data_IF_091713798566
#
_entry.id   IF_091713798566
#
_cell.length_a   1.000
_cell.length_b   1.000
_cell.length_c   1.000
_cell.angle_alpha   90.00
_cell.angle_beta   90.00
_cell.angle_gamma   90.00
#
_symmetry.space_group_name_H-M   'P 1'
#
loop_
_entity.id
_entity.type
_entity.pdbx_description
1 polymer ?
#
# COMPACT_ATOMS: atom_id res chain seq x y z
N UNK A 1 8.83 9.38 -7.23
CA UNK A 1 10.72 9.90 -7.19
C UNK A 1 11.28 10.33 -5.70
N UNK A 2 10.51 11.55 -5.34
CA UNK A 2 11.08 11.63 -4.05
C UNK A 2 11.45 10.83 -2.61
N UNK A 3 9.97 9.57 -2.59
CA UNK A 3 9.87 8.74 -1.80
C UNK A 3 10.34 6.88 -2.05
N UNK A 4 10.86 7.20 -3.14
CA UNK A 4 11.35 5.68 -3.81
C UNK A 4 12.62 6.01 -4.50
N UNK A 5 13.23 6.63 -5.00
CA UNK A 5 14.78 6.23 -5.42
C UNK A 5 15.07 5.98 -4.09
N UNK A 6 16.06 4.90 -4.46
CA UNK A 6 16.96 4.64 -3.43
C UNK A 6 16.93 3.63 -2.41
N UNK A 7 15.59 4.24 -2.36
CA UNK A 7 14.70 2.36 -1.58
C UNK A 7 15.48 1.03 -1.85
N UNK A 8 15.67 0.45 -0.73
CA UNK A 8 16.19 -0.80 -1.01
C UNK A 8 14.70 -1.96 -1.42
N UNK A 9 14.49 -2.82 -1.90
CA UNK A 9 13.66 -3.69 -2.23
C UNK A 9 14.00 -4.99 -3.26
N UNK A 10 13.58 -5.97 -2.89
CA UNK A 10 14.57 -7.62 -2.74
C UNK A 10 15.92 -7.29 -2.75
N UNK A 11 16.77 -6.52 -1.99
CA UNK A 11 17.85 -6.74 -1.64
C UNK A 11 18.48 -5.57 -2.75
N UNK A 12 18.21 -5.06 -3.37
CA UNK A 12 17.94 -4.05 -4.50
C UNK A 12 17.94 -2.60 -4.11
N UNK A 13 18.98 -1.45 -4.41
CA UNK A 13 18.28 -0.83 -4.53
C UNK A 13 17.71 -0.04 -5.56
N UNK A 14 16.65 0.60 -5.61
CA UNK A 14 15.69 0.42 -7.03
C UNK A 14 15.82 2.13 -7.22
N UNK A 15 16.27 2.89 -8.21
CA UNK A 15 16.52 3.79 -9.00
C UNK A 15 15.19 4.20 -9.87
N UNK A 16 14.68 5.63 -9.44
CA UNK A 16 13.59 6.31 -10.03
C UNK A 16 13.77 7.43 -10.30
N UNK A 17 13.95 7.61 -11.80
CA UNK A 17 13.86 8.98 -12.60
C UNK A 17 12.71 8.97 -13.44
N UNK A 18 12.56 10.47 -13.91
CA UNK A 18 12.33 10.90 -14.89
C UNK A 18 11.91 10.08 -16.23
N UNK A 19 11.28 9.72 -17.14
CA UNK A 19 10.98 9.62 -18.37
C UNK A 19 11.35 10.19 -19.55
N UNK A 20 12.23 10.12 -20.56
CA UNK A 20 12.28 10.89 -21.38
C UNK A 20 11.09 10.61 -22.46
N UNK A 21 10.61 9.47 -22.03
CA UNK A 21 8.94 9.55 -23.10
C UNK A 21 8.12 10.46 -22.48
N UNK A 22 6.95 10.73 -22.73
CA UNK A 22 5.91 11.28 -22.48
C UNK A 22 4.68 10.41 -22.11
N UNK A 23 4.56 9.41 -22.98
CA UNK A 23 3.35 8.01 -23.16
C UNK A 23 4.35 6.68 -22.95
N UNK A 24 3.50 5.54 -22.44
CA UNK A 24 3.81 4.57 -22.58
C UNK A 24 2.87 3.84 -23.45
N UNK A 25 3.53 3.10 -24.75
CA UNK A 25 2.56 2.65 -25.75
C UNK A 25 2.30 1.02 -25.43
N UNK A 26 0.67 0.85 -25.44
CA UNK A 26 -0.05 -0.65 -25.55
C UNK A 26 0.74 -1.64 -26.03
N UNK A 27 1.10 -2.50 -26.38
CA UNK A 27 1.50 -3.53 -27.61
C UNK A 27 0.25 -4.05 -28.45
N UNK A 28 0.99 -4.42 -29.18
CA UNK A 28 -0.74 -5.14 -30.12
C UNK A 28 -0.82 -6.34 -29.64
N UNK A 29 -2.39 -6.75 -29.89
CA UNK A 29 -2.45 -8.25 -29.46
C UNK A 29 -1.49 -9.17 -30.10
N UNK A 30 -1.50 -10.45 -29.22
CA UNK A 30 -0.41 -11.46 -30.04
C UNK A 30 0.94 -11.05 -29.50
N UNK A 31 1.12 -9.77 -29.26
CA UNK A 31 2.93 -9.77 -28.96
C UNK A 31 3.64 -10.94 -28.17
N UNK A 32 4.86 -10.94 -28.08
CA UNK A 32 5.47 -11.98 -26.64
C UNK A 32 5.31 -10.97 -25.61
N UNK A 33 6.01 -9.39 -25.51
CA UNK A 33 5.69 -8.79 -24.27
C UNK A 33 4.14 -7.92 -23.74
N UNK A 34 3.20 -8.63 -24.28
CA UNK A 34 0.95 -8.14 -23.85
C UNK A 34 1.03 -8.68 -22.37
N UNK A 35 1.84 -9.39 -21.88
CA UNK A 35 1.58 -9.51 -20.44
C UNK A 35 2.45 -8.34 -19.40
N UNK A 36 3.69 -7.75 -20.17
CA UNK A 36 4.08 -6.83 -19.29
C UNK A 36 4.10 -5.13 -19.34
N UNK A 37 2.78 -4.88 -19.73
CA UNK A 37 2.29 -3.93 -20.10
C UNK A 37 0.86 -3.76 -20.02
N UNK A 38 0.46 -2.89 -19.03
CA UNK A 38 -0.92 -3.02 -18.32
C UNK A 38 -1.41 -1.16 -18.17
N UNK A 39 -3.01 -1.51 -18.43
CA UNK A 39 -3.56 -0.31 -18.63
C UNK A 39 -4.45 -0.46 -17.57
N UNK A 40 -4.15 0.96 -15.90
CA UNK A 40 -4.38 1.29 -15.16
C UNK A 40 -5.56 2.22 -15.12
N UNK A 41 -5.60 3.15 -16.22
CA UNK A 41 -6.31 4.50 -15.99
C UNK A 41 -7.61 4.26 -15.59
N UNK A 42 -8.56 3.29 -15.64
CA UNK A 42 -9.61 2.78 -15.21
C UNK A 42 -9.70 2.49 -14.00
N UNK A 43 -8.78 2.34 -13.54
CA UNK A 43 -8.94 1.47 -11.95
C UNK A 43 -9.53 2.26 -10.94
N UNK A 44 -10.71 1.29 -10.65
CA UNK A 44 -11.59 1.96 -9.40
C UNK A 44 -10.67 2.16 -8.01
N UNK A 45 -9.05 1.38 -7.78
CA UNK A 45 -8.60 1.85 -6.74
C UNK A 45 -7.49 2.61 -6.66
N UNK A 46 -7.97 3.97 -7.63
CA UNK A 46 -7.25 4.90 -7.79
C UNK A 46 -7.56 5.58 -6.67
N UNK A 47 -6.01 6.50 -5.60
CA UNK A 47 -6.73 7.02 -4.43
C UNK A 47 -6.04 8.44 -4.69
N UNK A 48 -6.34 8.65 -5.95
CA UNK A 48 -5.90 10.15 -6.40
C UNK A 48 -6.74 10.78 -7.36
N UNK A 49 -7.73 10.21 -7.54
CA UNK A 49 -8.98 10.31 -8.63
C UNK A 49 -9.62 11.95 -8.43
N UNK A 50 -10.06 12.02 -7.20
CA UNK A 50 -10.68 13.17 -6.56
C UNK A 50 -9.76 14.52 -6.55
N UNK A 51 -10.43 15.47 -7.26
CA UNK A 51 -9.52 16.73 -7.24
C UNK A 51 -9.75 17.30 -4.92
N UNK A 52 -8.57 17.60 -4.63
CA UNK A 52 -8.84 18.01 -3.24
C UNK A 52 -8.95 16.96 -1.84
N UNK A 53 -8.85 15.79 -2.21
CA UNK A 53 -8.99 14.91 -1.67
C UNK A 53 -7.78 14.56 -0.81
N UNK A 54 -8.10 14.59 0.94
CA UNK A 54 -6.82 13.96 1.80
C UNK A 54 -5.90 13.51 1.40
N UNK A 55 -5.86 12.33 0.92
CA UNK A 55 -5.11 11.56 -0.13
C UNK A 55 -3.71 12.21 0.06
N UNK A 56 -3.83 13.58 -0.84
CA UNK A 56 -2.40 14.07 -1.02
C UNK A 56 -1.91 14.59 -0.49
N UNK A 57 -2.65 15.23 0.75
CA UNK A 57 -2.17 15.28 1.82
C UNK A 57 -0.81 14.27 2.66
N UNK A 58 -1.64 13.25 2.74
CA UNK A 58 -1.05 12.12 3.38
C UNK A 58 -0.39 10.51 2.25
N UNK A 59 0.90 11.55 1.67
CA UNK A 59 2.34 10.35 0.83
C UNK A 59 3.18 10.71 1.72
N UNK A 60 3.36 9.65 2.65
CA UNK A 60 5.22 9.61 3.28
C UNK A 60 5.60 8.62 2.42
N UNK A 61 7.14 8.81 3.36
CA UNK A 61 8.34 8.00 2.58
C UNK A 61 7.44 6.67 3.16
N UNK A 62 8.54 5.32 2.42
CA UNK A 62 8.17 4.14 3.23
C UNK A 62 8.47 4.11 4.69
N UNK A 63 8.17 3.74 5.49
CA UNK A 63 8.64 3.37 6.88
C UNK A 63 8.08 1.86 7.82
N UNK A 64 8.68 1.24 8.44
CA UNK A 64 8.30 0.03 9.06
C UNK A 64 6.47 0.10 9.63
N UNK A 65 6.28 0.97 9.91
CA UNK A 65 5.03 1.32 10.18
C UNK A 65 3.91 1.77 9.47
N UNK A 66 3.16 1.18 9.00
CA UNK A 66 1.74 1.40 8.18
C UNK A 66 0.86 1.64 8.90
N UNK A 67 -0.11 2.74 8.21
CA UNK A 67 -1.32 3.24 8.82
C UNK A 67 -2.80 2.26 7.38
N UNK A 68 -3.58 1.57 8.52
CA UNK A 68 -4.22 0.81 7.92
C UNK A 68 -5.76 1.81 8.09
N UNK A 69 -6.46 1.31 7.21
CA UNK A 69 -8.02 2.04 6.81
C UNK A 69 -8.78 1.74 6.43
N UNK A 70 -9.92 2.51 6.64
CA UNK A 70 -11.08 1.24 5.93
C UNK A 70 -12.14 0.27 6.65
N UNK A 71 -11.45 0.18 8.22
CA UNK A 71 -11.54 -0.92 8.77
C UNK A 71 -13.41 -0.80 9.61
N UNK A 72 -13.90 -1.55 8.98
CA UNK A 72 -15.32 -2.49 9.66
C UNK A 72 -15.47 -1.85 11.21
N UNK A 73 -16.44 -1.68 11.57
CA UNK A 73 -16.36 -2.00 13.71
C UNK A 73 -16.45 -3.17 13.89
N UNK A 74 -16.94 -4.40 13.01
CA UNK A 74 -16.50 -5.80 13.44
C UNK A 74 -15.13 -6.20 13.41
N UNK A 75 -14.41 -5.89 12.75
CA UNK A 75 -12.94 -6.52 12.78
C UNK A 75 -11.95 -5.92 13.96
N UNK A 76 -11.18 -7.03 14.42
CA UNK A 76 -10.29 -6.71 15.79
C UNK A 76 -9.36 -6.59 15.07
N UNK A 77 -8.56 -5.86 16.25
CA UNK A 77 -6.78 -6.25 16.17
C UNK A 77 -6.57 -7.57 15.87
N UNK A 78 -7.15 -8.77 16.83
CA UNK A 78 -6.72 -9.84 16.27
C UNK A 78 -7.15 -10.90 14.92
N UNK A 79 -7.97 -9.80 14.33
CA UNK A 79 -8.27 -10.73 13.16
C UNK A 79 -6.98 -9.72 12.01
N UNK A 80 -6.91 -8.50 12.03
CA UNK A 80 -6.15 -7.96 11.43
C UNK A 80 -4.79 -8.43 11.42
N UNK A 81 -4.04 -8.74 13.05
CA UNK A 81 -2.65 -9.18 13.05
C UNK A 81 -2.82 -10.61 12.54
N UNK A 82 -3.92 -12.02 13.02
CA UNK A 82 -3.92 -12.98 12.46
C UNK A 82 -3.69 -12.95 9.95
N UNK A 83 -4.53 -12.05 9.45
CA UNK A 83 -4.60 -11.52 8.58
C UNK A 83 -3.31 -11.65 7.45
N UNK A 84 -2.52 -10.62 8.56
CA UNK A 84 -0.88 -10.10 8.03
C UNK A 84 -0.09 -11.23 7.99
N UNK A 85 0.24 -11.84 9.60
CA UNK A 85 0.84 -12.94 10.14
C UNK A 85 0.40 -14.12 9.37
N UNK A 86 -0.60 -14.33 8.70
CA UNK A 86 -0.90 -15.72 7.71
C UNK A 86 -0.11 -15.37 6.12
N UNK A 87 0.19 -14.52 5.80
CA UNK A 87 1.01 -13.84 4.88
C UNK A 87 2.57 -13.82 5.54
N UNK A 88 3.30 -14.33 5.96
CA UNK A 88 4.19 -14.48 7.04
C UNK A 88 5.64 -12.54 6.75
N UNK A 89 3.95 -11.88 7.46
CA UNK A 89 4.11 -10.32 8.02
C UNK A 89 3.63 -10.73 9.46
N UNK A 90 4.66 -10.84 10.22
CA UNK A 90 4.80 -10.48 11.93
C UNK A 90 4.70 -9.31 12.65
N UNK A 91 3.33 -8.53 12.95
CA UNK A 91 2.95 -7.12 13.55
C UNK A 91 4.55 -7.49 14.99
N UNK A 92 5.04 -5.96 15.27
CA UNK A 92 5.74 -5.59 16.28
C UNK A 92 5.11 -5.10 17.18
N UNK A 93 3.94 -4.23 16.76
CA UNK A 93 2.97 -3.57 17.27
C UNK A 93 1.38 -3.04 16.47
N UNK A 94 0.57 -2.80 17.29
CA UNK A 94 -0.57 -2.50 16.96
C UNK A 94 -1.33 -1.47 17.85
N UNK A 95 -1.73 -1.04 16.69
CA UNK A 95 -2.83 0.11 17.91
C UNK A 95 -3.79 0.40 17.05
N UNK A 96 -5.30 0.20 17.08
CA UNK A 96 -6.60 1.22 16.62
C UNK A 96 -6.59 3.03 17.19
N UNK A 97 -6.91 3.77 16.59
CA UNK A 97 -7.19 4.97 16.87
C UNK A 97 -7.94 4.85 17.60
N UNK A 98 -8.15 5.71 19.04
CA UNK A 98 -8.78 5.71 20.36
C UNK A 98 -10.09 5.97 19.87
N UNK A 99 -10.36 7.15 19.01
CA UNK A 99 -11.52 8.18 18.47
C UNK A 99 -11.98 7.61 17.30
N UNK A 100 -11.14 6.92 16.76
CA UNK A 100 -11.68 6.59 15.02
C UNK A 100 -11.28 5.15 14.64
N UNK A 101 -11.98 3.97 15.66
CA UNK A 101 -11.64 2.60 15.20
C UNK A 101 -11.48 2.17 13.81
N UNK A 102 -12.25 2.74 12.94
CA UNK A 102 -11.93 2.75 11.24
C UNK A 102 -10.42 2.64 10.87
N UNK A 103 -9.22 3.28 11.76
CA UNK A 103 -7.82 3.84 11.18
C UNK A 103 -7.47 3.10 12.32
N UNK A 104 -6.13 2.28 12.21
CA UNK A 104 -4.79 1.74 13.08
C UNK A 104 -3.36 1.87 12.73
N UNK A 105 -2.45 1.97 13.18
CA UNK A 105 -1.42 1.44 13.14
C UNK A 105 -1.30 0.29 12.92
N UNK A 106 -0.24 -0.61 12.36
CA UNK A 106 0.76 -1.93 12.44
C UNK A 106 1.86 -1.82 11.76
N UNK A 107 2.94 -2.22 13.16
CA UNK A 107 4.17 -1.73 12.73
C UNK A 107 4.74 -3.19 12.44
N UNK A 108 6.07 -3.15 11.74
CA UNK A 108 6.62 -4.51 11.16
C UNK A 108 8.04 -4.32 11.63
N UNK A 109 8.70 -5.38 11.40
CA UNK A 109 10.24 -5.45 11.70
C UNK A 109 10.89 -4.30 10.88
N UNK A 110 10.48 -4.40 9.76
CA UNK A 110 11.62 -3.56 8.67
C UNK A 110 10.46 -2.44 7.60
N UNK A 111 11.74 -1.61 6.94
CA UNK A 111 10.77 -0.90 5.97
C UNK A 111 10.63 -2.00 4.84
N UNK A 112 11.13 -2.91 4.24
CA UNK A 112 11.53 -3.41 3.03
C UNK A 112 10.00 -4.40 3.19
N UNK A 113 10.11 -5.07 4.20
CA UNK A 113 8.74 -5.92 5.09
C UNK A 113 7.71 -5.11 4.76
N UNK A 114 7.65 -3.98 5.65
CA UNK A 114 6.66 -2.92 4.90
C UNK A 114 6.38 -2.66 3.75
N UNK A 115 6.91 -2.16 2.85
CA UNK A 115 6.59 -1.83 1.49
C UNK A 115 5.72 -3.58 0.70
N UNK A 116 6.31 -4.74 1.29
CA UNK A 116 5.77 -6.12 0.85
C UNK A 116 4.25 -6.17 1.04
N UNK A 117 3.86 -6.46 2.57
CA UNK A 117 2.68 -6.09 3.42
C UNK A 117 2.07 -5.12 2.72
N UNK A 118 2.54 -4.03 2.21
CA UNK A 118 1.72 -2.38 1.35
C UNK A 118 1.16 -3.13 0.24
N UNK A 119 1.85 -3.52 -0.44
CA UNK A 119 1.81 -4.19 -1.87
C UNK A 119 0.70 -5.46 -1.63
N UNK A 120 0.59 -6.56 -0.62
CA UNK A 120 0.16 -7.33 -0.52
C UNK A 120 -1.77 -6.98 -0.01
N UNK A 121 -1.08 -6.42 0.98
CA UNK A 121 -2.23 -6.15 1.73
C UNK A 121 -3.37 -5.39 1.53
N UNK A 122 -2.58 -3.94 0.55
CA UNK A 122 -4.04 -2.66 -0.53
C UNK A 122 -4.65 -3.92 -0.82
N UNK A 123 -6.30 -3.15 -0.48
CA UNK A 123 -7.13 -3.99 -1.40
C UNK A 123 -7.62 -5.07 -0.69
N UNK A 124 -7.13 -5.71 0.50
CA UNK A 124 -7.21 -7.02 1.49
C UNK A 124 -8.83 -6.65 1.64
N UNK A 125 -9.65 -7.69 1.28
CA UNK A 125 -11.08 -7.80 1.67
C UNK A 125 -11.15 -8.18 3.23
N UNK A 126 -12.10 -7.38 3.54
CA UNK A 126 -12.69 -7.27 4.97
C UNK A 126 -13.83 -7.85 5.20
N UNK A 127 -14.56 -7.58 4.13
CA UNK A 127 -16.28 -7.93 4.44
C UNK A 127 -16.45 -7.45 2.87
N UNK A 128 -17.68 -8.29 2.37
CA UNK A 128 -18.29 -7.83 1.26
C UNK A 128 -18.49 -6.41 0.82
N UNK A 129 -18.65 -5.22 1.51
CA UNK A 129 -18.14 -4.20 0.82
C UNK A 129 -17.33 -3.46 1.35
N UNK A 130 -15.98 -4.16 2.05
CA UNK A 130 -15.09 -3.28 2.83
C UNK A 130 -13.82 -4.26 2.15
N UNK A 131 -12.59 -3.30 1.79
CA UNK A 131 -11.49 -3.58 1.54
C UNK A 131 -10.34 -2.68 2.29
N UNK A 132 -9.47 -3.31 2.72
CA UNK A 132 -8.58 -2.62 3.74
C UNK A 132 -7.43 -1.59 3.06
N UNK A 133 -7.14 -0.49 3.12
CA UNK A 133 -6.27 0.77 2.59
C UNK A 133 -5.36 0.97 3.16
N UNK A 134 -4.10 0.77 2.57
CA UNK A 134 -2.47 1.08 3.73
C UNK A 134 -1.81 1.85 2.56
N UNK A 135 -1.59 2.73 3.82
CA UNK A 135 -0.01 3.44 3.84
C UNK A 135 0.47 3.52 4.31
N UNK A 136 1.78 4.07 4.33
CA UNK A 136 2.80 4.51 5.27
C UNK A 136 1.97 5.11 6.27
N UNK A 137 2.75 4.70 7.71
CA UNK A 137 2.34 5.81 8.18
C UNK A 137 3.67 7.38 8.48
N UNK A 138 3.53 8.34 8.79
CA UNK A 138 4.35 9.36 9.59
C UNK A 138 5.05 9.26 10.95
N UNK A 139 4.11 8.37 11.89
CA UNK A 139 4.12 7.99 13.26
C UNK A 139 4.22 6.78 13.68
N UNK A 140 5.15 6.71 14.66
CA UNK A 140 5.57 5.17 15.21
C UNK A 140 4.44 4.52 16.04
N UNK A 141 4.31 3.44 16.80
CA UNK A 141 3.40 3.11 17.83
C UNK A 141 4.39 3.24 19.18
#
# INVERSE_FOLDING_TARGET
>A
IQHLDKVRWHDKQIRVATSKHSNVQMPKEGQPDAGLTRDYSQSSLHRFKKPGSKNYLNIYPPSSTLHLSNIPPNITEEFLTNAFEQRGYIPKGFKFFPKDHKMALLQLNDVETAINALIEMHNFKLAENAHLRVSFSKSGI
#
